data_IF_182227716196
#
_entry.id   IF_182227716196
#
_cell.length_a   1.000
_cell.length_b   1.000
_cell.length_c   1.000
_cell.angle_alpha   90.00
_cell.angle_beta   90.00
_cell.angle_gamma   90.00
#
_symmetry.space_group_name_H-M   'P 1'
#
loop_
_entity.id
_entity.type
_entity.pdbx_description
1 polymer ?
#
# COMPACT_ATOMS: atom_id res chain seq x y z
N UNK A 1 -35.78 16.63 -9.62
CA UNK A 1 -35.04 15.18 -8.82
C UNK A 1 -35.28 14.89 -7.25
N UNK A 2 -35.16 16.45 -6.48
CA UNK A 2 -35.17 16.35 -4.99
C UNK A 2 -36.24 16.24 -4.51
N UNK A 3 -37.58 16.31 -5.08
CA UNK A 3 -38.75 16.49 -4.56
C UNK A 3 -38.58 14.56 -4.58
N UNK A 4 -38.28 13.79 -5.70
CA UNK A 4 -38.43 11.91 -5.93
C UNK A 4 -37.66 11.77 -5.02
N UNK A 5 -36.34 12.11 -4.23
CA UNK A 5 -35.73 11.75 -3.23
C UNK A 5 -36.26 12.13 -1.84
N UNK A 6 -37.01 12.94 -1.72
CA UNK A 6 -37.78 13.36 -0.36
C UNK A 6 -38.28 12.28 0.01
N UNK A 7 -38.96 11.75 -1.04
CA UNK A 7 -40.54 10.87 -0.82
C UNK A 7 -39.93 9.50 -0.73
N UNK A 8 -38.82 9.16 -0.98
CA UNK A 8 -37.92 7.52 -1.39
C UNK A 8 -37.54 7.15 -0.31
N UNK A 9 -38.12 6.65 0.52
CA UNK A 9 -38.09 5.85 1.82
C UNK A 9 -36.84 5.25 2.04
N UNK A 10 -36.46 4.00 0.32
CA UNK A 10 -35.33 3.43 0.67
C UNK A 10 -34.34 3.92 -0.23
N UNK A 11 -34.14 5.01 -0.47
CA UNK A 11 -33.05 6.03 -0.69
C UNK A 11 -32.57 6.34 0.81
N UNK A 12 -33.69 7.20 1.73
CA UNK A 12 -33.37 7.66 2.75
C UNK A 12 -32.92 6.68 3.73
N UNK A 13 -33.34 5.21 3.84
CA UNK A 13 -33.25 4.11 4.53
C UNK A 13 -31.68 3.60 4.08
N UNK A 14 -31.09 3.77 3.06
CA UNK A 14 -29.76 3.25 2.41
C UNK A 14 -29.03 4.65 2.90
N UNK A 15 -29.27 5.76 2.04
CA UNK A 15 -28.40 6.61 2.85
C UNK A 15 -28.00 6.47 4.75
N UNK A 16 -28.90 6.42 5.36
CA UNK A 16 -28.67 6.31 6.89
C UNK A 16 -27.74 4.58 6.91
N UNK A 17 -28.04 4.03 5.96
CA UNK A 17 -27.47 2.67 6.58
C UNK A 17 -25.73 3.15 5.72
N UNK A 18 -25.30 3.57 5.28
CA UNK A 18 -23.80 4.13 4.63
C UNK A 18 -23.55 5.34 5.89
N UNK A 19 -24.53 5.78 5.90
CA UNK A 19 -23.54 6.74 7.12
C UNK A 19 -23.64 5.76 8.01
N UNK A 20 -24.20 5.19 9.11
CA UNK A 20 -23.84 3.84 10.14
C UNK A 20 -22.67 3.37 10.05
N UNK A 21 -22.06 2.82 8.40
CA UNK A 21 -21.33 1.90 7.94
C UNK A 21 -20.01 2.58 8.26
N UNK A 22 -20.23 3.67 7.82
CA UNK A 22 -19.22 4.90 8.01
C UNK A 22 -18.57 5.17 9.49
N UNK A 23 -19.67 5.30 10.49
CA UNK A 23 -19.60 5.67 11.82
C UNK A 23 -18.83 4.16 12.75
N UNK A 24 -19.56 3.08 11.99
CA UNK A 24 -18.93 1.78 13.01
C UNK A 24 -17.59 1.82 12.13
N UNK A 25 -17.07 1.52 11.12
CA UNK A 25 -15.97 1.90 10.29
C UNK A 25 -14.63 2.74 11.26
N UNK A 26 -15.38 3.87 11.21
CA UNK A 26 -14.17 4.76 12.10
C UNK A 26 -13.96 4.26 13.79
N UNK A 27 -14.79 4.17 14.42
CA UNK A 27 -15.22 3.67 15.92
C UNK A 27 -14.52 1.99 15.68
N UNK A 28 -14.09 1.36 14.71
CA UNK A 28 -13.65 0.18 14.77
C UNK A 28 -12.29 0.10 14.42
N UNK A 29 -11.74 1.27 13.57
CA UNK A 29 -10.59 1.57 13.49
C UNK A 29 -9.65 2.05 14.70
N UNK A 30 -10.60 2.98 15.61
CA UNK A 30 -10.09 4.10 16.77
C UNK A 30 -9.67 2.97 17.90
N UNK A 31 -10.65 2.06 18.24
CA UNK A 31 -10.66 2.07 19.11
C UNK A 31 -10.37 -0.11 19.26
N UNK A 32 -10.75 -0.90 18.26
CA UNK A 32 -10.75 -2.34 18.50
C UNK A 32 -8.96 -2.41 18.27
N UNK A 33 -7.92 -3.07 18.96
CA UNK A 33 -6.60 -3.30 19.06
C UNK A 33 -6.54 -4.49 18.21
N UNK A 34 -6.75 -5.86 17.90
CA UNK A 34 -7.19 -6.66 17.23
C UNK A 34 -7.74 -5.99 15.75
N UNK A 35 -6.93 -7.21 15.12
CA UNK A 35 -7.43 -7.01 13.37
C UNK A 35 -8.33 -8.61 12.97
N UNK A 36 -9.58 -7.98 12.93
CA UNK A 36 -10.22 -8.50 12.21
C UNK A 36 -10.62 -9.76 11.07
N UNK A 37 -9.71 -9.19 10.45
CA UNK A 37 -9.43 -9.65 9.38
C UNK A 37 -8.41 -10.60 8.72
N UNK A 38 -7.50 -10.22 9.38
CA UNK A 38 -6.12 -11.08 9.01
C UNK A 38 -5.61 -10.84 10.40
N UNK A 39 -5.61 -11.80 11.19
CA UNK A 39 -5.02 -12.51 12.48
C UNK A 39 -3.27 -11.97 12.81
N UNK A 40 -2.85 -12.33 11.56
CA UNK A 40 -1.16 -12.24 11.38
C UNK A 40 -0.64 -11.18 11.00
N UNK A 41 -1.57 -10.10 10.48
CA UNK A 41 -1.32 -9.05 9.99
C UNK A 41 -1.09 -7.53 10.93
N UNK A 42 -0.49 -7.17 11.49
CA UNK A 42 -0.18 -6.04 11.82
C UNK A 42 -0.45 -4.35 11.14
N UNK A 43 -1.47 -3.83 10.95
CA UNK A 43 -1.86 -2.73 9.95
C UNK A 43 -1.17 -1.61 10.93
N UNK A 44 -0.51 -0.29 9.93
CA UNK A 44 0.28 0.42 10.16
C UNK A 44 -0.71 1.30 11.41
N UNK A 45 -0.33 1.36 12.45
CA UNK A 45 -1.20 2.62 13.19
C UNK A 45 -1.67 4.05 12.65
N UNK A 46 -0.40 4.64 12.03
CA UNK A 46 -1.16 5.61 11.24
C UNK A 46 -1.99 5.86 10.06
N UNK A 47 -1.92 4.30 9.28
CA UNK A 47 -2.98 4.18 8.21
C UNK A 47 -4.16 4.04 8.93
N UNK A 48 -4.14 3.31 9.71
CA UNK A 48 -5.70 3.09 10.41
C UNK A 48 -6.66 4.30 11.56
N UNK A 49 -5.65 5.33 11.66
CA UNK A 49 -5.95 6.55 12.13
C UNK A 49 -6.19 7.44 11.13
N UNK A 50 -6.01 7.44 9.98
CA UNK A 50 -5.88 8.08 8.64
C UNK A 50 -7.33 7.83 7.93
N UNK A 51 -7.43 6.69 7.79
CA UNK A 51 -8.81 5.90 7.43
C UNK A 51 -10.17 6.03 8.09
N UNK A 52 -9.96 5.95 10.02
CA UNK A 52 -10.85 6.41 11.02
C UNK A 52 -11.36 8.34 10.52
N UNK A 53 -10.22 8.93 10.41
CA UNK A 53 -10.80 10.01 9.56
C UNK A 53 -11.18 9.82 8.81
N UNK A 54 -11.34 9.41 7.75
CA UNK A 54 -11.44 9.65 5.93
C UNK A 54 -12.82 9.36 6.51
N UNK A 55 -12.99 7.72 7.35
CA UNK A 55 -14.37 7.44 7.44
C UNK A 55 -15.39 8.47 8.67
N UNK A 56 -14.87 9.13 9.68
CA UNK A 56 -15.49 9.93 10.22
C UNK A 56 -16.30 11.16 9.25
N UNK A 57 -15.27 11.77 8.51
CA UNK A 57 -15.79 13.10 7.44
C UNK A 57 -16.50 12.39 6.38
N UNK A 58 -16.32 11.23 6.02
CA UNK A 58 -17.25 10.53 5.00
C UNK A 58 -18.84 10.71 5.60
N UNK A 59 -18.90 10.32 6.84
CA UNK A 59 -20.27 10.21 7.32
C UNK A 59 -20.64 11.29 7.88
N UNK A 60 -19.99 12.39 8.43
CA UNK A 60 -19.76 14.00 8.55
C UNK A 60 -20.54 14.33 7.00
N UNK A 61 -20.29 13.82 5.86
CA UNK A 61 -20.53 14.47 4.65
C UNK A 61 -22.35 14.34 4.48
N UNK A 62 -22.40 13.32 4.95
CA UNK A 62 -23.86 12.72 4.53
C UNK A 62 -24.76 13.96 5.48
N UNK A 63 -24.07 14.56 6.73
CA UNK A 63 -24.56 15.32 7.62
C UNK A 63 -25.19 16.69 6.71
N UNK A 64 -24.14 17.33 6.27
CA UNK A 64 -24.44 18.47 5.52
C UNK A 64 -25.36 18.69 4.22
N UNK A 65 -25.18 17.52 3.83
CA UNK A 65 -26.33 17.27 2.38
C UNK A 65 -28.03 16.94 2.79
N UNK A 66 -27.97 16.64 4.48
CA UNK A 66 -29.42 16.51 5.24
C UNK A 66 -30.30 17.86 4.92
N UNK A 67 -30.14 19.15 5.00
CA UNK A 67 -30.72 19.95 4.87
C UNK A 67 -31.44 19.97 3.67
N UNK A 68 -31.11 19.53 2.31
CA UNK A 68 -32.10 19.27 1.33
C UNK A 68 -33.17 18.46 1.14
N UNK A 69 -33.21 17.65 2.27
CA UNK A 69 -34.40 16.74 2.58
C UNK A 69 -35.14 17.49 3.05
N UNK A 70 -35.14 18.74 3.90
CA UNK A 70 -36.30 19.32 4.59
C UNK A 70 -36.24 20.85 3.50
N UNK A 71 -35.90 21.69 2.59
CA UNK A 71 -36.01 22.88 1.97
C UNK A 71 -36.92 22.66 1.39
N UNK A 72 -38.02 23.45 0.83
CA UNK A 72 -38.92 23.13 0.11
C UNK A 72 -38.61 24.74 -1.14
N UNK A 73 -37.31 25.50 -1.01
CA UNK A 73 -36.93 26.70 -1.85
C UNK A 73 -35.94 25.83 -2.79
N UNK A 74 -36.17 25.85 -4.53
CA UNK A 74 -35.02 25.46 -5.13
C UNK A 74 -33.46 26.45 -5.19
N UNK A 75 -33.81 27.01 -4.26
CA UNK A 75 -32.45 28.33 -4.47
C UNK A 75 -31.99 27.68 -3.35
N UNK A 76 -32.44 27.54 -2.37
CA UNK A 76 -32.01 26.92 -0.96
C UNK A 76 -31.76 25.65 -0.70
N UNK A 77 -32.60 24.99 -1.48
CA UNK A 77 -31.72 23.42 -1.92
C UNK A 77 -30.25 23.72 -2.47
N UNK A 78 -29.89 24.91 -3.78
CA UNK A 78 -29.05 24.51 -4.75
C UNK A 78 -28.06 25.21 -3.61
N UNK A 79 -28.25 26.40 -2.74
CA UNK A 79 -27.35 26.76 -1.72
C UNK A 79 -26.42 26.28 -1.14
N UNK A 80 -27.48 24.97 -0.26
CA UNK A 80 -26.65 23.83 0.53
C UNK A 80 -26.00 23.17 -0.48
N UNK A 81 -26.14 22.82 -1.97
CA UNK A 81 -25.74 22.12 -2.72
C UNK A 81 -24.06 22.44 -2.91
N UNK A 82 -24.20 23.77 -3.21
CA UNK A 82 -22.92 24.38 -3.12
C UNK A 82 -22.27 24.10 -1.98
N UNK A 83 -23.09 24.73 -0.76
CA UNK A 83 -21.68 24.46 0.60
C UNK A 83 -21.06 23.05 0.92
N UNK A 84 -22.22 21.80 0.61
CA UNK A 84 -22.23 20.45 0.69
C UNK A 84 -20.64 20.13 -0.04
N UNK A 85 -20.43 20.83 -1.28
CA UNK A 85 -19.53 20.73 -2.40
C UNK A 85 -18.36 21.05 -2.08
N UNK A 86 -18.50 22.46 -1.48
CA UNK A 86 -16.78 23.53 -1.10
C UNK A 86 -16.77 22.22 0.30
N UNK A 87 -17.58 22.07 1.59
CA UNK A 87 -16.96 21.01 2.74
C UNK A 87 -16.44 20.02 1.81
N UNK A 88 -17.25 18.94 0.77
CA UNK A 88 -16.60 17.65 0.46
C UNK A 88 -14.76 18.43 0.08
N UNK A 89 -14.86 19.40 -1.11
CA UNK A 89 -13.36 20.03 -1.41
C UNK A 89 -12.82 20.21 -0.49
N UNK A 90 -12.72 20.50 0.56
CA UNK A 90 -12.09 20.84 1.86
C UNK A 90 -11.40 20.00 2.94
N UNK A 91 -12.11 19.10 2.83
CA UNK A 91 -12.45 17.31 3.59
C UNK A 91 -12.24 16.11 3.39
N UNK A 92 -13.23 15.79 2.30
CA UNK A 92 -13.26 14.13 1.75
C UNK A 92 -12.34 14.24 0.77
N UNK A 93 -12.19 15.22 -0.35
CA UNK A 93 -11.25 14.70 -1.47
C UNK A 93 -9.51 14.81 -0.64
N UNK A 94 -9.07 16.00 -0.05
CA UNK A 94 -8.02 15.94 0.87
C UNK A 94 -7.48 14.67 1.59
N UNK A 95 -8.67 14.12 2.26
CA UNK A 95 -8.35 12.93 3.01
C UNK A 95 -8.45 11.83 1.98
N UNK A 96 -8.99 11.53 1.25
CA UNK A 96 -9.32 10.71 0.39
C UNK A 96 -7.79 10.32 -0.18
N UNK A 97 -7.10 11.26 -0.71
CA UNK A 97 -5.43 11.96 -1.52
C UNK A 97 -5.15 11.49 -0.38
N UNK A 98 -4.90 11.95 0.76
CA UNK A 98 -4.28 11.91 2.12
C UNK A 98 -4.09 10.08 2.20
N UNK A 99 -5.21 9.42 2.08
CA UNK A 99 -5.59 8.00 2.59
C UNK A 99 -4.32 7.16 1.61
N UNK A 100 -4.58 7.55 0.48
CA UNK A 100 -3.50 6.87 -0.80
C UNK A 100 -2.17 7.18 -0.73
N UNK A 101 -1.80 8.39 0.21
CA UNK A 101 -0.30 8.93 0.29
C UNK A 101 -0.07 7.44 1.56
N UNK A 102 -1.31 7.38 2.48
CA UNK A 102 -0.44 6.75 3.42
C UNK A 102 -0.91 5.06 3.42
N UNK A 103 -1.43 4.84 2.48
CA UNK A 103 -1.40 3.60 1.58
C UNK A 103 0.13 3.24 1.70
N UNK A 104 0.74 4.30 0.40
CA UNK A 104 1.79 4.61 -0.38
C UNK A 104 3.02 4.06 0.93
N UNK A 105 2.69 3.95 2.53
CA UNK A 105 3.41 4.45 3.37
C UNK A 105 5.04 4.79 2.82
N UNK A 106 5.01 5.47 2.47
CA UNK A 106 6.30 6.54 1.75
C UNK A 106 6.28 7.78 2.48
N UNK A 107 6.94 7.64 3.70
CA UNK A 107 6.99 8.81 4.97
C UNK A 107 7.29 10.39 4.47
N UNK A 108 8.57 10.08 3.43
CA UNK A 108 9.05 11.09 2.87
C UNK A 108 8.90 11.87 1.64
N UNK A 109 7.86 11.50 0.89
CA UNK A 109 7.38 12.67 0.05
C UNK A 109 6.29 14.08 0.39
N UNK A 110 7.00 14.86 -0.56
CA UNK A 110 6.01 16.01 -0.46
C UNK A 110 4.78 16.21 -0.85
N UNK A 111 3.91 16.40 -0.28
CA UNK A 111 2.81 16.58 -1.45
C UNK A 111 2.14 17.45 -1.14
N UNK A 112 2.74 19.05 -0.85
CA UNK A 112 2.88 20.26 -1.93
C UNK A 112 2.62 20.08 -3.54
N UNK A 113 2.78 19.23 -4.52
CA UNK A 113 2.62 19.90 -5.52
C UNK A 113 0.89 19.48 -6.23
N UNK A 114 0.53 18.63 -5.24
CA UNK A 114 -1.28 17.79 -5.00
C UNK A 114 -2.08 19.07 -4.59
N UNK A 115 -1.44 19.46 -3.19
CA UNK A 115 -2.02 21.11 -3.09
C UNK A 115 -2.15 22.18 -3.54
N UNK A 116 -0.82 22.73 -4.53
CA UNK A 116 -0.89 23.28 -5.44
C UNK A 116 -2.23 23.21 -6.29
N UNK A 117 -2.06 21.80 -7.00
CA UNK A 117 -2.91 21.22 -8.20
C UNK A 117 -4.48 21.42 -7.52
N UNK A 118 -4.81 21.35 -6.17
CA UNK A 118 -5.72 21.02 -5.69
C UNK A 118 -6.30 22.52 -5.41
N UNK A 119 -5.77 23.54 -5.03
CA UNK A 119 -6.27 24.83 -4.72
C UNK A 119 -7.13 25.75 -5.18
N UNK A 120 -7.42 25.50 -6.91
CA UNK A 120 -7.85 26.54 -7.76
C UNK A 120 -9.53 25.47 -7.81
N UNK A 121 -9.62 23.93 -7.73
CA UNK A 121 -10.46 23.18 -7.00
C UNK A 121 -11.21 23.81 -5.73
N UNK A 122 -10.92 23.99 -4.68
CA UNK A 122 -11.43 25.08 -3.55
C UNK A 122 -11.61 26.56 -4.00
N UNK A 123 -10.92 27.11 -4.36
CA UNK A 123 -11.24 28.42 -4.32
C UNK A 123 -12.28 28.62 -5.41
N UNK A 124 -12.30 27.45 -6.07
CA UNK A 124 -13.75 28.11 -7.23
C UNK A 124 -14.86 27.56 -6.30
N UNK A 125 -15.01 26.59 -5.69
CA UNK A 125 -15.98 26.43 -4.79
C UNK A 125 -16.91 27.01 -4.03
N UNK A 126 -15.65 27.99 -3.19
CA UNK A 126 -15.71 28.80 -2.77
C UNK A 126 -16.48 30.47 -2.81
N UNK A 127 -15.46 30.87 -4.69
CA UNK A 127 -16.87 31.23 -4.99
C UNK A 127 -18.10 31.33 -5.53
N UNK A 128 -17.90 29.94 -5.67
CA UNK A 128 -19.98 29.61 -6.03
C UNK A 128 -20.68 29.89 -4.90
N UNK A 129 -19.65 29.23 -4.09
CA UNK A 129 -20.66 29.33 -2.82
C UNK A 129 -20.62 31.30 -2.79
N UNK A 130 -19.92 31.72 -2.55
CA UNK A 130 -19.95 33.61 -2.71
C UNK A 130 -21.07 34.32 -3.26
N UNK A 131 -21.08 33.92 -4.39
CA UNK A 131 -21.37 34.72 -5.98
C UNK A 131 -22.90 33.90 -6.74
N UNK A 132 -23.60 32.37 -5.77
CA UNK A 132 -24.37 31.94 -6.19
C UNK A 132 -24.14 31.81 -7.42
N UNK A 133 -23.20 31.46 -8.04
CA UNK A 133 -23.14 31.57 -9.63
C UNK A 133 -22.85 29.65 -10.10
N UNK A 134 -23.29 29.39 -11.41
CA UNK A 134 -23.26 28.44 -11.82
C UNK A 134 -22.75 28.30 -13.54
N UNK A 135 -22.39 29.37 -13.20
CA UNK A 135 -22.06 29.48 -14.79
C UNK A 135 -20.59 28.63 -14.81
N UNK A 136 -19.93 28.47 -13.92
CA UNK A 136 -18.56 27.56 -14.01
C UNK A 136 -18.60 26.28 -14.11
N UNK A 137 -19.43 25.97 -14.26
CA UNK A 137 -19.83 24.42 -13.62
C UNK A 137 -18.89 23.52 -14.76
N UNK A 138 -19.27 23.58 -15.64
CA UNK A 138 -18.44 22.93 -17.33
C UNK A 138 -17.35 23.11 -16.91
N UNK A 139 -16.75 23.97 -16.13
CA UNK A 139 -15.02 24.43 -16.32
C UNK A 139 -14.72 23.69 -15.31
N UNK A 140 -15.55 23.58 -14.11
CA UNK A 140 -15.40 22.60 -12.89
C UNK A 140 -14.91 21.18 -13.56
N UNK A 141 -15.99 20.85 -14.01
CA UNK A 141 -15.58 19.06 -14.71
C UNK A 141 -14.29 19.01 -15.44
N UNK A 142 -14.16 19.70 -15.99
CA UNK A 142 -13.18 19.87 -17.06
C UNK A 142 -11.59 20.44 -16.31
N UNK A 143 -11.26 21.02 -14.93
CA UNK A 143 -10.32 21.40 -14.48
C UNK A 143 -10.35 19.61 -13.18
N UNK A 144 -11.08 19.45 -12.91
CA UNK A 144 -11.17 18.18 -12.02
C UNK A 144 -10.80 16.86 -12.77
N UNK A 145 -10.69 16.88 -14.19
CA UNK A 145 -10.72 15.32 -15.31
C UNK A 145 -8.79 15.74 -14.91
N UNK A 146 -8.65 17.61 -14.96
CA UNK A 146 -7.20 17.42 -15.23
C UNK A 146 -6.35 17.39 -14.20
N UNK A 147 -6.90 17.38 -12.89
CA UNK A 147 -6.59 17.06 -11.32
C UNK A 147 -6.63 15.45 -11.83
N UNK A 148 -7.11 15.21 -11.66
CA UNK A 148 -7.37 13.55 -11.67
C UNK A 148 -6.02 12.66 -12.49
N UNK A 149 -6.33 13.73 -13.78
CA UNK A 149 -4.98 13.22 -14.76
C UNK A 149 -3.28 12.96 -13.70
N UNK A 150 -2.95 14.61 -13.60
CA UNK A 150 -2.27 14.75 -13.09
C UNK A 150 -1.71 13.78 -11.56
N UNK A 151 -2.79 13.89 -10.67
CA UNK A 151 -3.05 12.93 -9.39
C UNK A 151 -2.46 11.10 -10.48
N UNK A 152 -2.85 10.69 -11.32
CA UNK A 152 -2.94 9.43 -11.90
C UNK A 152 -0.75 9.55 -12.24
N UNK A 153 -1.01 10.16 -12.84
CA UNK A 153 0.67 10.56 -14.01
C UNK A 153 1.80 10.61 -12.25
N UNK A 154 0.98 11.29 -11.36
CA UNK A 154 2.04 11.35 -10.04
C UNK A 154 2.27 10.16 -9.04
N UNK A 155 1.18 9.41 -9.14
CA UNK A 155 0.84 7.72 -8.32
C UNK A 155 1.51 7.07 -8.89
N UNK A 156 1.41 6.71 -10.52
CA UNK A 156 2.34 6.22 -11.16
C UNK A 156 3.72 6.27 -10.60
N UNK A 157 4.08 7.61 -11.31
CA UNK A 157 5.74 7.85 -10.58
C UNK A 157 5.72 7.45 -9.28
N UNK A 158 5.11 7.79 -8.22
CA UNK A 158 5.14 7.62 -6.83
C UNK A 158 5.15 5.93 -6.45
N UNK A 159 4.41 4.95 -7.49
CA UNK A 159 4.60 3.77 -7.19
C UNK A 159 6.12 2.80 -7.84
N UNK A 160 5.98 3.33 -8.87
CA UNK A 160 7.15 2.80 -9.44
C UNK A 160 8.83 3.04 -8.68
N UNK A 161 8.69 4.20 -8.15
CA UNK A 161 9.86 4.60 -7.39
C UNK A 161 10.03 4.00 -5.98
N UNK A 162 8.32 3.66 -5.54
CA UNK A 162 8.07 3.38 -4.46
C UNK A 162 8.21 1.36 -4.46
N UNK A 163 7.97 0.74 -5.45
CA UNK A 163 8.02 -0.09 -5.91
C UNK A 163 9.41 -0.64 -6.04
N UNK A 164 10.19 0.04 -6.49
CA UNK A 164 11.54 -0.51 -6.83
C UNK A 164 12.20 -0.58 -5.42
N UNK A 165 12.12 0.46 -4.77
CA UNK A 165 12.56 0.16 -2.95
C UNK A 165 12.15 -0.77 -2.54
N UNK A 166 10.75 -0.91 -2.90
CA UNK A 166 10.41 -2.25 -1.91
C UNK A 166 11.02 -3.36 -1.99
N UNK A 167 11.49 -3.62 -3.63
CA UNK A 167 12.57 -5.05 -4.20
C UNK A 167 13.54 -4.59 -3.83
N UNK A 168 14.29 -3.94 -3.50
CA UNK A 168 15.33 -3.56 -2.84
C UNK A 168 15.71 -3.43 -1.32
N UNK A 169 14.17 -3.79 -0.68
CA UNK A 169 14.52 -3.91 0.81
C UNK A 169 14.07 -5.21 1.46
N UNK A 170 12.93 -5.85 0.46
CA UNK A 170 12.28 -7.13 1.32
C UNK A 170 12.60 -8.61 0.01
N UNK A 171 13.01 -9.40 0.93
CA UNK A 171 12.92 -10.87 -0.46
C UNK A 171 11.71 -11.36 -0.80
N UNK A 172 10.43 -10.67 0.45
CA UNK A 172 9.37 -11.40 -0.05
C UNK A 172 8.42 -9.72 0.38
N UNK A 173 7.40 -9.87 -0.77
CA UNK A 173 6.69 -8.55 -1.09
C UNK A 173 5.22 -9.23 -1.01
N UNK A 174 4.58 -10.72 -0.60
CA UNK A 174 3.25 -10.61 -0.22
C UNK A 174 3.10 -9.79 1.10
N UNK A 175 1.74 -9.68 0.95
CA UNK A 175 0.95 -8.56 1.37
C UNK A 175 1.27 -6.90 1.83
N UNK A 176 2.59 -6.97 0.90
CA UNK A 176 3.50 -5.44 1.28
C UNK A 176 2.81 -4.86 -0.10
N UNK A 177 1.92 -5.57 -1.06
CA UNK A 177 2.03 -4.62 -2.80
C UNK A 177 0.96 -3.56 -2.82
N UNK A 178 1.77 -2.46 -2.75
CA UNK A 178 1.33 -1.19 -2.58
C UNK A 178 0.66 -0.42 -3.69
N UNK A 179 0.33 -1.58 -5.01
CA UNK A 179 0.27 -1.27 -6.20
C UNK A 179 -1.83 -0.80 -5.92
N UNK A 180 -2.50 -2.02 -5.14
CA UNK A 180 -3.29 -1.44 -4.46
C UNK A 180 -4.00 -0.38 -4.33
N UNK A 181 -3.32 0.73 -4.26
CA UNK A 181 -3.72 1.97 -4.12
C UNK A 181 -4.54 2.63 -5.15
N UNK A 182 -3.92 1.90 -6.13
CA UNK A 182 -4.67 2.29 -7.69
C UNK A 182 -5.93 2.25 -7.72
N UNK A 183 -6.40 1.28 -7.37
CA UNK A 183 -7.93 0.47 -7.06
C UNK A 183 -8.70 1.93 -6.74
N UNK A 184 -7.97 2.30 -5.25
CA UNK A 184 -8.46 3.71 -4.70
C UNK A 184 -8.84 4.78 -5.85
N UNK A 185 -7.85 4.84 -6.55
CA UNK A 185 -8.09 6.21 -7.49
C UNK A 185 -8.87 5.64 -8.36
N UNK A 186 -9.02 4.74 -8.89
CA UNK A 186 -9.76 4.16 -10.67
C UNK A 186 -11.31 4.52 -9.64
N UNK A 187 -11.48 3.87 -8.44
CA UNK A 187 -13.01 4.24 -7.93
C UNK A 187 -13.36 5.36 -7.87
N UNK A 188 -12.71 6.45 -7.76
CA UNK A 188 -12.73 7.84 -7.40
C UNK A 188 -12.67 8.25 -8.52
N UNK A 189 -11.76 7.83 -10.12
CA UNK A 189 -12.19 8.32 -11.33
C UNK A 189 -13.71 7.97 -11.67
N UNK A 190 -13.72 6.81 -11.67
CA UNK A 190 -15.08 6.11 -11.90
C UNK A 190 -16.00 6.90 -11.32
N UNK A 191 -16.35 6.78 -10.06
CA UNK A 191 -17.29 7.78 -9.22
C UNK A 191 -17.63 9.16 -9.90
N UNK A 192 -16.59 9.89 -10.47
CA UNK A 192 -16.47 11.17 -10.78
C UNK A 192 -17.12 11.68 -12.54
N UNK A 193 -16.58 10.06 -12.88
CA UNK A 193 -16.73 9.92 -14.85
C UNK A 193 -18.49 9.69 -13.90
N UNK A 194 -18.97 9.54 -13.69
CA UNK A 194 -20.02 8.88 -13.69
C UNK A 194 -21.02 10.58 -13.07
N UNK A 195 -20.24 11.53 -12.18
CA UNK A 195 -20.65 12.16 -11.61
C UNK A 195 -20.85 13.14 -13.19
N UNK A 196 -19.96 12.87 -13.67
CA UNK A 196 -19.72 13.88 -14.83
C UNK A 196 -20.74 13.63 -16.10
N UNK A 197 -20.80 12.71 -16.76
CA UNK A 197 -21.34 11.60 -17.60
C UNK A 197 -23.24 11.94 -17.68
N UNK A 198 -23.61 11.74 -16.49
CA UNK A 198 -24.66 10.87 -16.01
C UNK A 198 -25.38 12.64 -15.70
N UNK A 199 -26.96 12.17 -16.45
CA UNK A 199 -28.18 12.86 -16.39
C UNK A 199 -29.18 12.98 -15.35
N UNK A 200 -29.33 14.17 -14.88
CA UNK A 200 -30.69 13.95 -14.07
C UNK A 200 -31.94 12.77 -13.90
N UNK A 201 -31.87 12.24 -12.80
CA UNK A 201 -32.56 11.16 -12.68
C UNK A 201 -32.37 9.92 -11.67
N UNK A 202 -33.32 9.32 -10.88
CA UNK A 202 -33.63 8.58 -9.80
C UNK A 202 -31.62 7.41 -9.56
N UNK A 203 -31.81 6.52 -10.62
CA UNK A 203 -31.05 5.81 -10.90
C UNK A 203 -29.89 5.79 -10.64
N UNK A 204 -29.27 7.02 -10.75
CA UNK A 204 -27.86 7.68 -10.74
C UNK A 204 -27.44 7.67 -9.24
N UNK A 205 -28.72 8.19 -8.57
CA UNK A 205 -28.54 8.30 -7.16
C UNK A 205 -28.09 6.81 -6.01
N UNK A 206 -28.64 5.75 -6.90
CA UNK A 206 -28.64 4.55 -6.22
C UNK A 206 -27.31 4.26 -7.03
N UNK A 207 -26.72 4.25 -8.11
CA UNK A 207 -25.81 3.77 -8.49
C UNK A 207 -24.29 4.40 -7.90
N UNK A 208 -24.49 5.86 -7.43
CA UNK A 208 -23.41 7.02 -6.57
C UNK A 208 -23.08 5.71 -5.64
N UNK A 209 -24.64 5.78 -4.57
CA UNK A 209 -24.35 4.70 -3.57
C UNK A 209 -23.79 3.83 -3.10
N UNK A 210 -24.26 2.76 -3.98
CA UNK A 210 -23.52 1.37 -4.07
C UNK A 210 -21.94 1.72 -4.66
N UNK A 211 -21.51 2.21 -5.72
CA UNK A 211 -20.27 2.30 -5.42
C UNK A 211 -19.54 3.42 -4.36
N UNK A 212 -20.20 3.93 -3.92
CA UNK A 212 -20.18 4.40 -2.14
C UNK A 212 -19.98 3.39 -1.30
N UNK A 213 -20.69 2.84 -1.57
CA UNK A 213 -20.62 0.97 -0.63
C UNK A 213 -19.20 0.42 -0.66
N UNK A 214 -19.54 -0.12 -1.78
CA UNK A 214 -17.87 -1.01 -2.50
C UNK A 214 -16.76 -0.16 -2.01
N UNK A 215 -16.19 1.35 -2.29
CA UNK A 215 -15.36 2.00 -2.17
C UNK A 215 -15.09 2.18 -0.56
N UNK A 216 -16.19 2.02 0.46
CA UNK A 216 -15.89 2.05 1.65
C UNK A 216 -15.58 0.89 2.16
N UNK A 217 -16.26 -0.49 1.61
CA UNK A 217 -16.14 -1.66 2.18
C UNK A 217 -14.43 -1.99 1.48
N UNK A 218 -13.90 -1.60 0.61
CA UNK A 218 -12.75 -1.74 -0.05
C UNK A 218 -11.46 -1.26 0.78
N UNK A 219 -12.00 0.17 1.40
CA UNK A 219 -11.07 0.75 2.30
C UNK A 219 -10.81 0.29 3.17
N UNK A 220 -11.82 -0.12 4.05
CA UNK A 220 -11.98 -0.64 5.76
C UNK A 220 -11.11 -1.98 5.31
N UNK A 221 -11.15 -2.86 4.05
CA UNK A 221 -10.88 -4.42 4.43
C UNK A 221 -8.87 -4.37 3.86
N UNK A 222 -8.68 -3.33 2.61
CA UNK A 222 -7.07 -2.85 2.49
C UNK A 222 -6.47 -2.27 3.73
N UNK A 223 -6.92 -1.36 4.98
CA UNK A 223 -6.34 -0.66 5.67
C UNK A 223 -6.02 -2.01 6.64
N UNK A 224 -6.92 -3.01 6.59
CA UNK A 224 -6.37 -4.30 7.84
C UNK A 224 -5.36 -5.06 7.05
N UNK A 225 -5.43 -5.37 5.56
CA UNK A 225 -4.39 -6.18 5.07
C UNK A 225 -3.11 -5.82 4.81
N UNK A 226 -2.99 -4.31 5.00
CA UNK A 226 -1.61 -3.71 4.52
C UNK A 226 -0.91 -4.13 5.89
N UNK A 227 -0.01 -4.71 5.56
CA UNK A 227 1.25 -4.78 6.72
C UNK A 227 1.92 -3.67 7.26
N UNK A 228 2.13 -2.95 7.84
CA UNK A 228 2.79 -2.19 8.50
C UNK A 228 4.76 -2.66 8.15
N UNK A 229 4.96 -1.57 7.08
CA UNK A 229 6.61 -1.82 6.35
C UNK A 229 7.67 -1.08 7.41
N UNK A 230 7.01 0.02 8.19
CA UNK A 230 8.04 0.45 9.66
C UNK A 230 8.78 -0.55 10.06
N UNK A 231 10.34 -0.11 9.67
CA UNK A 231 11.30 -0.76 10.20
C UNK A 231 11.11 -0.43 11.89
N UNK A 232 10.72 -1.22 12.69
CA UNK A 232 11.39 -1.02 14.40
C UNK A 232 12.63 -0.22 14.41
N UNK A 233 12.88 0.75 14.59
CA UNK A 233 13.64 1.46 14.98
C UNK A 233 13.68 1.14 17.00
N UNK A 234 13.27 -0.17 16.62
CA UNK A 234 13.33 -0.94 18.39
C UNK A 234 14.76 -0.60 19.09
N UNK A 235 14.85 0.29 19.42
CA UNK A 235 15.96 0.23 20.72
C UNK A 235 16.01 -0.90 21.41
N UNK A 236 17.01 -1.47 21.95
CA UNK A 236 17.26 -2.20 22.73
C UNK A 236 17.59 -4.12 22.06
N UNK A 237 18.73 -4.26 22.18
CA UNK A 237 19.16 -5.87 22.22
C UNK A 237 19.63 -6.45 20.97
N UNK A 238 20.62 -6.47 20.33
CA UNK A 238 21.52 -7.55 20.21
C UNK A 238 22.57 -6.71 20.00
N UNK A 239 23.61 -6.42 20.81
CA UNK A 239 24.95 -5.82 20.53
C UNK A 239 26.07 -7.08 20.23
N UNK A 240 26.09 -7.30 19.24
CA UNK A 240 27.44 -7.55 18.60
C UNK A 240 27.82 -6.31 18.16
N UNK A 241 29.17 -6.21 18.98
CA UNK A 241 29.77 -4.83 18.97
C UNK A 241 30.11 -4.25 17.44
N UNK A 242 29.64 -2.99 17.41
CA UNK A 242 29.26 -2.28 16.03
C UNK A 242 31.26 -2.40 15.16
N UNK A 243 30.57 -3.01 14.04
CA UNK A 243 31.77 -3.21 12.97
C UNK A 243 31.95 -0.77 13.16
N UNK A 244 33.55 -1.01 14.05
CA UNK A 244 34.02 0.08 13.62
C UNK A 244 34.67 0.73 12.19
N UNK A 245 33.93 0.92 11.56
CA UNK A 245 34.47 1.61 10.42
C UNK A 245 35.21 3.19 10.19
N UNK A 246 36.55 3.11 10.11
CA UNK A 246 37.75 3.47 10.13
C UNK A 246 37.85 4.65 8.44
N UNK A 247 37.47 5.60 8.85
CA UNK A 247 37.87 6.53 7.40
C UNK A 247 38.84 6.27 6.43
N UNK A 248 39.74 5.06 6.27
CA UNK A 248 40.79 3.96 5.55
C UNK A 248 40.30 3.26 4.58
N UNK A 249 38.68 2.72 5.81
CA UNK A 249 37.94 1.38 4.80
C UNK A 249 37.14 1.78 3.80
N UNK A 250 37.16 3.21 3.50
CA UNK A 250 36.33 4.41 2.51
C UNK A 250 37.34 4.26 1.03
N UNK A 251 37.78 3.50 0.68
CA UNK A 251 38.92 3.42 -0.81
C UNK A 251 37.74 4.90 -2.13
N UNK A 252 37.80 5.73 -2.15
CA UNK A 252 37.28 6.44 -3.23
C UNK A 252 35.19 6.42 -3.14
N UNK A 253 34.91 6.09 -3.86
CA UNK A 253 33.43 6.29 -4.05
C UNK A 253 33.17 4.56 -3.16
N UNK A 254 33.77 3.46 -2.75
CA UNK A 254 33.87 2.19 -2.07
C UNK A 254 33.91 1.95 -1.10
N UNK A 255 33.69 0.57 -0.59
CA UNK A 255 34.14 0.27 0.44
C UNK A 255 35.54 -0.42 -0.19
N UNK A 256 36.79 -0.41 0.88
CA UNK A 256 38.06 -1.57 0.52
C UNK A 256 37.99 -3.26 0.33
N UNK A 257 39.07 -3.20 -0.34
CA UNK A 257 39.04 -5.04 -0.52
C UNK A 257 38.81 -5.33 1.14
N UNK A 258 39.81 -5.24 2.33
CA UNK A 258 39.81 -5.40 3.43
C UNK A 258 38.40 -5.76 4.12
N UNK A 259 37.45 -4.70 3.56
CA UNK A 259 36.27 -4.60 4.37
C UNK A 259 35.71 -5.60 3.45
N UNK A 260 35.42 -5.47 2.54
CA UNK A 260 34.67 -6.24 1.53
C UNK A 260 34.97 -7.76 2.24
N UNK A 261 35.90 -8.38 2.40
CA UNK A 261 36.23 -9.97 3.36
C UNK A 261 35.71 -9.96 4.52
N UNK A 262 35.95 -8.78 5.18
CA UNK A 262 35.40 -8.75 6.32
C UNK A 262 34.06 -8.92 6.45
N UNK A 263 33.24 -8.17 5.82
CA UNK A 263 31.81 -8.05 5.97
C UNK A 263 31.33 -9.56 5.06
N UNK A 264 31.83 -10.23 4.28
CA UNK A 264 32.32 -11.78 3.71
C UNK A 264 31.55 -12.42 4.76
N UNK A 265 32.60 -12.67 5.88
CA UNK A 265 32.84 -13.74 7.19
C UNK A 265 31.79 -12.98 8.35
N UNK A 266 31.32 -11.97 8.52
CA UNK A 266 29.99 -12.15 8.99
C UNK A 266 29.29 -12.42 8.58
N UNK A 267 28.88 -11.86 7.64
CA UNK A 267 27.44 -12.56 6.47
C UNK A 267 27.76 -14.26 6.78
N UNK A 268 28.85 -14.57 6.66
CA UNK A 268 28.72 -16.26 6.48
C UNK A 268 28.36 -16.89 8.67
N UNK A 269 28.90 -16.06 9.19
CA UNK A 269 28.99 -16.27 10.50
C UNK A 269 27.57 -15.67 11.29
N UNK A 270 26.77 -14.71 10.97
CA UNK A 270 25.59 -14.40 11.65
C UNK A 270 24.34 -14.43 10.43
N UNK A 271 25.08 -14.89 9.05
CA UNK A 271 23.52 -15.27 8.38
C UNK A 271 23.64 -16.81 8.15
N UNK A 272 24.30 -17.44 7.31
CA UNK A 272 24.63 -18.82 6.99
C UNK A 272 24.63 -19.57 8.11
N UNK A 273 25.22 -19.53 8.85
CA UNK A 273 25.30 -20.27 10.34
C UNK A 273 24.62 -20.21 10.96
N UNK A 274 24.00 -19.35 11.33
CA UNK A 274 22.61 -19.09 12.33
C UNK A 274 21.21 -19.38 11.14
N UNK A 275 21.14 -19.78 10.09
CA UNK A 275 20.36 -19.86 9.05
C UNK A 275 19.33 -18.81 9.06
N UNK A 276 19.76 -17.71 9.54
CA UNK A 276 18.85 -16.13 9.66
C UNK A 276 18.17 -16.00 8.34
N UNK A 277 18.45 -16.34 7.14
CA UNK A 277 18.07 -16.23 5.56
C UNK A 277 16.72 -17.03 5.58
N UNK A 278 16.64 -18.16 6.37
CA UNK A 278 15.44 -18.79 6.73
C UNK A 278 14.03 -18.02 7.39
N UNK A 279 14.27 -17.01 8.37
CA UNK A 279 13.30 -15.62 8.40
C UNK A 279 12.70 -15.16 7.55
N UNK A 280 11.25 -15.46 7.85
CA UNK A 280 9.98 -15.11 6.67
C UNK A 280 10.26 -13.72 6.42
N UNK A 281 10.38 -13.02 7.31
CA UNK A 281 10.38 -11.62 7.63
C UNK A 281 11.46 -10.66 7.05
N UNK A 282 12.87 -11.66 7.26
CA UNK A 282 14.24 -10.93 7.00
C UNK A 282 13.56 -9.34 6.08
N UNK A 283 14.78 -8.55 6.56
CA UNK A 283 14.92 -7.53 5.77
C UNK A 283 16.66 -6.83 5.66
N UNK A 284 17.37 -5.92 4.70
CA UNK A 284 18.32 -5.39 5.25
C UNK A 284 19.18 -5.18 6.61
N UNK A 285 17.72 -4.31 6.80
CA UNK A 285 18.23 -3.31 8.39
C UNK A 285 17.98 -4.32 9.54
N UNK A 286 17.30 -5.36 9.84
CA UNK A 286 17.57 -6.52 9.80
C UNK A 286 18.99 -7.56 10.51
N UNK A 287 19.09 -7.78 9.15
CA UNK A 287 20.61 -8.42 8.68
C UNK A 287 21.69 -7.45 9.09
N UNK A 288 21.82 -6.14 9.19
CA UNK A 288 22.97 -5.21 8.86
C UNK A 288 22.82 -5.01 10.83
N UNK A 289 21.78 -5.34 11.51
CA UNK A 289 22.15 -5.25 13.38
C UNK A 289 22.54 -6.54 12.96
N UNK A 290 21.95 -7.79 12.53
CA UNK A 290 22.88 -8.93 13.35
C UNK A 290 23.95 -9.12 12.97
N UNK A 291 25.06 -8.14 12.30
CA UNK A 291 26.52 -8.38 11.81
C UNK A 291 26.69 -6.80 12.50
N UNK A 292 26.21 -6.69 13.20
CA UNK A 292 26.51 -4.94 13.83
C UNK A 292 26.96 -3.83 12.90
N UNK A 293 26.36 -3.64 11.30
CA UNK A 293 26.54 -2.55 10.94
C UNK A 293 25.44 -1.76 10.86
N UNK A 294 25.60 -0.88 9.76
CA UNK A 294 24.49 -0.12 9.77
C UNK A 294 24.06 -0.53 8.05
N UNK A 295 22.75 -0.18 7.81
CA UNK A 295 21.96 -0.55 6.65
C UNK A 295 22.45 0.29 5.16
N UNK A 296 22.91 1.18 5.31
CA UNK A 296 23.99 2.10 4.45
C UNK A 296 25.01 0.84 3.77
N UNK A 297 26.10 0.58 4.75
CA UNK A 297 27.35 0.07 4.36
C UNK A 297 26.86 -1.32 4.00
N UNK A 298 25.73 -1.92 4.36
CA UNK A 298 25.59 -3.21 4.03
C UNK A 298 24.95 -3.68 2.51
N UNK A 299 24.09 -2.29 2.18
CA UNK A 299 23.47 -1.96 1.25
C UNK A 299 24.59 -1.62 -0.16
N UNK A 300 26.10 -1.02 0.02
CA UNK A 300 26.89 -1.01 -0.81
C UNK A 300 27.76 -2.17 -0.79
N UNK A 301 27.93 -2.94 0.08
CA UNK A 301 28.68 -4.04 0.23
C UNK A 301 27.85 -4.92 -1.07
N UNK A 302 26.32 -5.12 -1.12
CA UNK A 302 25.76 -5.98 -2.17
C UNK A 302 26.35 -5.46 -3.32
N UNK A 303 25.81 -3.90 -3.30
CA UNK A 303 25.61 -3.15 -4.70
C UNK A 303 27.73 -3.80 -5.30
N UNK A 304 28.95 -3.41 -4.43
CA UNK A 304 29.65 -4.01 -4.72
C UNK A 304 30.30 -5.15 -5.64
N UNK A 305 29.55 -6.31 -4.51
CA UNK A 305 29.76 -7.52 -5.00
C UNK A 305 28.86 -7.45 -6.37
N UNK A 306 27.88 -6.76 -6.97
CA UNK A 306 27.06 -7.08 -8.05
C UNK A 306 25.57 -7.37 -8.03
N UNK A 307 25.50 -7.75 -6.76
CA UNK A 307 24.41 -8.27 -6.30
C UNK A 307 23.11 -6.96 -5.35
N UNK A 308 22.37 -7.56 -5.09
CA UNK A 308 21.08 -7.37 -4.53
C UNK A 308 21.06 -7.64 -2.79
N UNK A 309 21.30 -7.56 -1.63
CA UNK A 309 20.55 -7.81 -0.72
C UNK A 309 19.30 -9.04 -0.72
N UNK A 310 18.48 -9.17 -1.55
CA UNK A 310 17.39 -9.79 -1.63
C UNK A 310 17.43 -10.97 -3.13
N UNK A 311 18.56 -10.70 -3.58
CA UNK A 311 19.22 -11.94 -4.62
C UNK A 311 19.69 -12.67 -3.92
N UNK A 312 21.06 -11.93 -2.88
CA UNK A 312 21.69 -12.83 -2.08
C UNK A 312 20.69 -13.57 -1.38
N UNK A 313 19.79 -13.66 -0.58
CA UNK A 313 19.00 -13.94 0.48
C UNK A 313 17.94 -15.15 -0.59
N UNK A 314 17.69 -14.86 -1.72
CA UNK A 314 16.71 -15.63 -2.28
C UNK A 314 17.34 -16.76 -2.87
N UNK A 315 19.16 -16.79 -3.26
CA UNK A 315 19.93 -17.73 -3.90
C UNK A 315 19.91 -18.87 -2.71
N UNK A 316 20.20 -18.10 -1.08
CA UNK A 316 20.76 -18.94 0.16
C UNK A 316 19.14 -19.74 -0.06
N UNK A 317 18.06 -19.63 0.15
CA UNK A 317 16.94 -19.82 0.38
C UNK A 317 16.62 -20.89 -0.71
N UNK A 318 17.51 -20.72 -1.93
CA UNK A 318 16.91 -21.94 -3.20
C UNK A 318 18.07 -23.05 -2.77
N UNK A 319 19.38 -22.73 -2.30
CA UNK A 319 20.18 -23.32 -1.67
C UNK A 319 19.57 -24.28 -0.93
N UNK A 320 19.31 -23.74 -0.20
CA UNK A 320 18.32 -24.57 1.19
C UNK A 320 17.15 -25.79 0.38
N UNK A 321 16.63 -25.13 -0.43
CA UNK A 321 15.49 -25.60 -0.95
C UNK A 321 15.88 -27.12 -1.59
N UNK A 322 17.00 -26.60 -2.49
CA UNK A 322 17.65 -27.89 -3.44
C UNK A 322 18.08 -29.11 -2.26
N UNK A 323 19.19 -28.41 -0.87
CA UNK A 323 19.54 -29.19 -0.25
C UNK A 323 18.25 -30.39 0.41
N UNK A 324 17.29 -29.60 0.39
CA UNK A 324 15.93 -30.35 1.42
C UNK A 324 15.78 -31.25 0.61
N UNK A 325 15.24 -30.94 -0.77
CA UNK A 325 14.96 -31.47 -2.28
C UNK A 325 15.35 -33.17 -1.93
N UNK A 326 16.77 -32.74 -2.29
CA UNK A 326 17.61 -34.30 -2.61
C UNK A 326 17.63 -34.68 -1.55
N UNK A 327 17.51 -34.43 -0.05
CA UNK A 327 17.38 -35.39 1.06
C UNK A 327 15.84 -36.17 1.39
N UNK A 328 14.88 -35.28 0.79
CA UNK A 328 13.79 -36.02 1.04
C UNK A 328 13.55 -36.83 0.06
N UNK A 329 14.55 -36.77 -1.73
CA UNK A 329 14.02 -37.74 -2.74
C UNK A 329 15.45 -38.97 -2.26
N UNK A 330 16.14 -38.84 -1.66
CA UNK A 330 17.27 -39.81 -0.78
C UNK A 330 16.55 -40.38 0.06
N UNK A 331 15.65 -40.30 1.06
CA UNK A 331 15.16 -40.37 2.00
C UNK A 331 13.87 -41.29 1.76
N UNK A 332 13.01 -41.24 0.43
CA UNK A 332 12.09 -41.79 0.17
C UNK A 332 10.66 -41.13 0.58
N UNK A 333 10.67 -39.83 1.06
CA UNK A 333 10.04 -38.99 2.69
C UNK A 333 8.64 -38.42 1.42
N UNK A 334 7.75 -38.70 1.52
CA UNK A 334 6.50 -37.82 1.34
C UNK A 334 6.26 -35.99 1.88
N UNK A 335 7.30 -35.23 1.08
CA UNK A 335 6.96 -34.01 1.27
C UNK A 335 6.55 -33.00 -0.26
N UNK A 336 5.75 -32.33 0.40
CA UNK A 336 5.69 -31.48 -0.75
C UNK A 336 6.26 -30.55 -1.49
N UNK A 337 6.25 -29.70 -2.38
CA UNK A 337 7.12 -28.69 -2.93
C UNK A 337 6.84 -27.27 -1.95
N UNK A 338 5.71 -27.50 -1.69
CA UNK A 338 5.01 -26.20 -0.74
C UNK A 338 5.32 -26.18 0.96
N UNK A 339 5.70 -27.32 1.47
CA UNK A 339 5.93 -27.73 2.57
C UNK A 339 7.90 -27.31 2.66
N UNK A 340 8.37 -27.69 1.40
CA UNK A 340 10.10 -27.31 1.39
C UNK A 340 10.22 -25.44 0.93
N UNK A 341 9.21 -25.00 0.45
CA UNK A 341 9.04 -23.71 -0.16
C UNK A 341 8.96 -23.08 1.51
N UNK A 342 7.89 -24.04 2.31
CA UNK A 342 8.14 -22.75 3.91
C UNK A 342 8.92 -23.03 4.23
N UNK A 343 9.61 -24.51 4.39
CA UNK A 343 10.83 -24.75 5.33
C UNK A 343 11.94 -23.85 4.84
N UNK A 344 12.49 -23.80 3.50
CA UNK A 344 13.45 -22.57 3.03
C UNK A 344 13.05 -20.94 3.13
N UNK A 345 11.91 -20.51 4.04
CA UNK A 345 11.72 -19.67 4.34
C UNK A 345 10.93 -18.49 3.05
N UNK A 346 10.18 -19.11 2.70
CA UNK A 346 8.78 -18.49 1.74
C UNK A 346 7.74 -18.46 2.73
N UNK A 347 7.07 -17.23 2.41
CA UNK A 347 5.38 -17.10 3.38
C UNK A 347 4.58 -18.09 2.65
N UNK A 348 4.81 -17.54 1.49
CA UNK A 348 3.90 -18.54 0.52
C UNK A 348 4.39 -19.43 -0.50
N UNK A 349 4.30 -20.26 -1.23
CA UNK A 349 4.57 -21.10 -2.34
C UNK A 349 4.64 -19.79 -3.90
N UNK A 350 3.60 -19.15 -3.50
CA UNK A 350 3.10 -18.15 -4.18
C UNK A 350 4.30 -17.51 -4.84
N UNK A 351 5.03 -16.46 -3.83
CA UNK A 351 6.08 -15.97 -4.12
C UNK A 351 7.47 -16.67 -4.72
N UNK A 352 7.32 -17.91 -3.65
CA UNK A 352 8.68 -19.18 -4.41
C UNK A 352 8.71 -19.38 -5.72
N UNK A 353 7.36 -19.44 -6.53
CA UNK A 353 6.87 -20.10 -7.91
C UNK A 353 7.74 -18.76 -8.87
N UNK A 354 7.42 -17.66 -8.03
CA UNK A 354 7.78 -16.88 -9.18
C UNK A 354 8.95 -16.34 -9.18
N UNK A 355 9.70 -16.40 -7.86
CA UNK A 355 11.21 -16.45 -7.85
C UNK A 355 11.73 -17.58 -8.91
N UNK A 356 11.83 -18.71 -8.46
CA UNK A 356 11.90 -19.73 -9.37
C UNK A 356 11.70 -19.18 -10.71
N UNK A 357 10.20 -19.28 -11.39
CA UNK A 357 10.37 -19.28 -13.15
C UNK A 357 11.03 -17.39 -12.85
N UNK A 358 11.18 -16.64 -12.40
CA UNK A 358 12.01 -15.47 -12.66
C UNK A 358 13.73 -15.77 -12.59
N UNK A 359 14.29 -16.38 -12.26
CA UNK A 359 15.78 -17.30 -11.98
C UNK A 359 16.51 -18.11 -13.17
N UNK A 360 15.43 -19.37 -13.40
CA UNK A 360 15.19 -20.39 -13.94
C UNK A 360 14.67 -20.15 -15.34
N UNK A 361 13.47 -19.40 -15.78
CA UNK A 361 12.68 -19.52 -16.78
C UNK A 361 11.53 -20.63 -16.75
N UNK A 362 11.40 -21.35 -15.76
CA UNK A 362 10.96 -22.89 -16.09
C UNK A 362 9.78 -22.55 -14.67
N UNK A 363 9.18 -23.31 -14.70
CA UNK A 363 7.96 -23.77 -13.65
C UNK A 363 8.26 -24.53 -12.35
N UNK A 364 8.02 -24.14 -11.33
CA UNK A 364 8.55 -24.88 -10.45
C UNK A 364 8.79 -26.53 -10.36
N UNK A 365 7.52 -26.61 -11.32
CA UNK A 365 7.61 -28.28 -11.35
C UNK A 365 8.39 -28.65 -12.46
N UNK A 366 8.63 -28.31 -13.47
CA UNK A 366 9.34 -28.34 -14.90
C UNK A 366 11.20 -28.22 -13.82
N UNK A 367 11.17 -27.49 -13.09
CA UNK A 367 12.71 -26.93 -12.56
C UNK A 367 12.85 -28.39 -11.27
N UNK A 368 11.89 -28.82 -10.44
CA UNK A 368 12.42 -29.50 -9.57
C UNK A 368 12.01 -31.53 -10.90
N UNK A 369 11.99 -31.54 -11.50
CA UNK A 369 12.28 -32.09 -12.42
C UNK A 369 13.44 -32.40 -13.10
N UNK A 370 14.25 -31.19 -13.82
CA UNK A 370 15.23 -31.09 -14.15
C UNK A 370 16.26 -31.04 -12.96
N UNK A 371 15.80 -30.88 -11.88
CA UNK A 371 16.83 -31.53 -10.48
C UNK A 371 16.96 -32.73 -10.12
N UNK A 372 15.83 -33.78 -10.46
CA UNK A 372 15.83 -34.92 -10.11
C UNK A 372 16.80 -35.73 -11.36
N UNK A 373 16.59 -35.02 -12.69
CA UNK A 373 16.90 -35.64 -14.14
C UNK A 373 18.82 -35.49 -13.99
N UNK A 374 19.04 -34.31 -13.02
CA UNK A 374 20.62 -34.06 -13.25
C UNK A 374 21.10 -33.09 -14.11
N UNK A 375 20.00 -32.24 -14.66
CA UNK A 375 20.25 -31.44 -15.43
C UNK A 375 19.62 -29.84 -15.01
N UNK A 376 20.18 -29.61 -13.46
CA UNK A 376 19.56 -28.45 -13.29
C UNK A 376 20.83 -27.58 -12.45
N UNK A 377 21.90 -27.38 -13.42
CA UNK A 377 23.06 -25.93 -13.47
C UNK A 377 22.89 -25.84 -14.35
N UNK A 378 22.43 -23.85 -14.25
CA UNK A 378 22.45 -23.02 -16.19
C UNK A 378 23.91 -22.86 -15.93
#
# INVERSE_FOLDING_TARGET
MYDQIREDKLYIMLYAVVTAMSMLASCYLLFRRGNAFAADITPPVRLRRWAAAFFAFSALSHVWYMPILFLSSSEDIKRCDLIGGLLDSITFFPLSVALMFVMLQDRRRPLWPIAVMFVPFVVRNAYNVVTCNYSFLSMAHVYFLLFCIGLIIYMVRALRQYGRWLRDNYADLEHKEVWQSFVVLAIMLLVFVAYALTSEGPVYVYAMLVISVVFLCYILWRVETLSDLSIPLSQGQCVAEPVTIMAEDVEGNGLSQAMREHFGALLQQHCIDTQLYLQHDLNLSQLAKAIGTNRFYLSQYFSSQGTTYNAYINDLRISHFESLYRETDASQRSITAQQLAQESGYRSYSTFCSIIKRKTGMSVTAWMKALHDGLGEP
#
